data_IF_969341430940
#
_entry.id   IF_969341430940
#
_cell.length_a   1.000
_cell.length_b   1.000
_cell.length_c   1.000
_cell.angle_alpha   90.00
_cell.angle_beta   90.00
_cell.angle_gamma   90.00
#
_symmetry.space_group_name_H-M   'P 1'
#
loop_
_entity.id
_entity.type
_entity.pdbx_description
1 polymer ?
#
# COMPACT_ATOMS: atom_id res chain seq x y z
N UNK A 1 -34.20 -1.22 62.16
CA UNK A 1 -34.44 -1.94 60.86
C UNK A 1 -33.23 -1.93 60.25
N UNK A 2 -31.95 -2.90 60.23
CA UNK A 2 -32.26 -4.51 59.68
C UNK A 2 -32.65 -3.61 57.81
N UNK A 3 -31.88 -3.82 57.12
CA UNK A 3 -30.35 -4.49 56.27
C UNK A 3 -30.41 -4.19 55.08
N UNK A 4 -29.04 -4.03 54.87
CA UNK A 4 -28.61 -4.85 53.56
C UNK A 4 -28.76 -4.45 52.12
N UNK A 5 -28.12 -4.70 50.81
CA UNK A 5 -26.66 -4.95 50.41
C UNK A 5 -26.93 -4.56 49.25
N UNK A 6 -25.69 -4.58 48.46
CA UNK A 6 -25.32 -5.52 47.29
C UNK A 6 -26.04 -5.51 45.63
N UNK A 7 -25.79 -4.93 45.14
CA UNK A 7 -26.41 -5.50 43.81
C UNK A 7 -25.09 -5.57 42.58
N UNK A 8 -24.54 -6.72 42.73
CA UNK A 8 -23.55 -7.82 41.96
C UNK A 8 -24.26 -8.90 41.44
N UNK A 9 -24.12 -8.70 40.20
CA UNK A 9 -24.21 -10.19 39.32
C UNK A 9 -25.32 -10.56 38.65
N UNK A 10 -25.59 -10.71 37.06
CA UNK A 10 -25.73 -11.56 36.21
C UNK A 10 -26.87 -11.43 35.31
N UNK A 11 -26.89 -11.10 34.03
CA UNK A 11 -27.21 -11.92 33.19
C UNK A 11 -28.42 -13.23 33.47
N UNK A 12 -29.97 -12.51 32.00
CA UNK A 12 -30.27 -13.97 31.56
C UNK A 12 -30.97 -12.91 30.80
N UNK A 13 -30.77 -12.90 29.41
CA UNK A 13 -31.69 -13.51 28.34
C UNK A 13 -32.79 -13.41 27.76
N UNK A 14 -33.03 -13.49 26.34
CA UNK A 14 -34.22 -13.08 25.41
C UNK A 14 -35.26 -13.86 25.78
N UNK A 15 -36.39 -13.47 24.43
CA UNK A 15 -36.75 -13.11 23.64
C UNK A 15 -38.13 -12.56 23.35
N UNK A 16 -38.09 -11.61 22.41
CA UNK A 16 -38.92 -11.67 21.13
C UNK A 16 -39.30 -10.78 20.39
N UNK A 17 -39.23 -11.26 18.94
CA UNK A 17 -39.28 -10.52 17.98
C UNK A 17 -40.84 -10.11 17.51
N UNK A 18 -41.03 -9.04 16.56
CA UNK A 18 -42.02 -8.65 15.52
C UNK A 18 -41.93 -7.65 14.27
N UNK A 19 -41.94 -8.62 13.40
CA UNK A 19 -42.24 -8.42 12.39
C UNK A 19 -42.66 -7.03 11.44
N UNK A 20 -42.12 -6.72 10.28
CA UNK A 20 -42.56 -6.17 9.02
C UNK A 20 -41.71 -6.10 7.93
N UNK A 21 -41.88 -6.89 6.97
CA UNK A 21 -42.24 -6.26 5.77
C UNK A 21 -41.10 -6.65 4.45
N UNK A 22 -41.07 -7.32 3.99
CA UNK A 22 -40.47 -7.49 2.72
C UNK A 22 -40.37 -5.83 1.72
N UNK A 23 -38.29 -6.07 1.92
CA UNK A 23 -37.91 -5.31 0.40
C UNK A 23 -37.00 -6.67 0.39
N UNK A 24 -36.46 -7.75 0.04
CA UNK A 24 -35.29 -7.94 -0.18
C UNK A 24 -34.51 -6.65 -1.38
N UNK A 25 -34.03 -5.47 -0.68
CA UNK A 25 -33.27 -4.61 -0.62
C UNK A 25 -31.93 -5.46 -0.94
N UNK A 26 -31.10 -5.62 -1.94
CA UNK A 26 -29.50 -5.97 -2.01
C UNK A 26 -29.47 -5.47 -0.21
N UNK A 27 -28.85 -5.97 0.33
CA UNK A 27 -28.12 -5.94 1.71
C UNK A 27 -26.89 -5.82 1.01
N UNK A 28 -26.52 -3.95 0.68
CA UNK A 28 -25.08 -4.07 0.28
C UNK A 28 -24.19 -4.86 0.87
N UNK A 29 -23.78 -6.62 0.34
CA UNK A 29 -22.88 -7.10 0.74
C UNK A 29 -21.58 -6.37 0.96
N UNK A 30 -21.67 -6.18 2.38
CA UNK A 30 -20.04 -5.36 2.52
C UNK A 30 -19.00 -6.52 1.94
N UNK A 31 -19.11 -6.82 1.02
CA UNK A 31 -17.70 -7.29 0.22
C UNK A 31 -16.14 -6.73 0.33
N UNK A 32 -16.52 -5.44 0.35
CA UNK A 32 -15.39 -4.46 1.44
C UNK A 32 -14.84 -4.93 2.28
N UNK A 33 -15.46 -5.67 2.90
CA UNK A 33 -15.06 -6.07 4.83
C UNK A 33 -14.17 -7.48 4.98
N UNK A 34 -13.35 -7.46 3.62
CA UNK A 34 -12.81 -9.33 3.80
C UNK A 34 -10.91 -8.61 3.76
N UNK A 35 -10.27 -10.51 4.38
CA UNK A 35 -9.08 -9.44 3.94
C UNK A 35 -8.21 -9.67 2.23
N UNK A 36 -6.98 -9.04 2.22
CA UNK A 36 -6.93 -8.88 1.20
C UNK A 36 -6.49 -10.34 0.10
N UNK A 37 -6.64 -10.23 -1.28
CA UNK A 37 -6.36 -11.45 -2.10
C UNK A 37 -5.41 -11.13 -3.13
N UNK A 38 -4.63 -11.49 -3.36
CA UNK A 38 -3.54 -11.35 -4.17
C UNK A 38 -3.69 -12.23 -5.15
N UNK A 39 -3.44 -11.61 -6.66
CA UNK A 39 -3.39 -12.73 -7.53
C UNK A 39 -2.45 -12.81 -8.49
N UNK A 40 -1.62 -11.27 -8.44
CA UNK A 40 -0.70 -11.01 -9.09
C UNK A 40 -0.40 -9.88 -8.54
N UNK A 41 1.82 -9.96 -8.87
CA UNK A 41 2.36 -8.59 -8.24
C UNK A 41 3.38 -8.32 -9.27
N UNK A 42 3.47 -7.33 -10.01
CA UNK A 42 4.57 -6.64 -10.63
C UNK A 42 5.38 -5.78 -9.74
N UNK A 43 6.77 -5.71 -9.87
CA UNK A 43 7.67 -4.63 -9.61
C UNK A 43 8.12 -4.19 -10.42
N UNK A 44 8.51 -2.72 -11.20
CA UNK A 44 8.05 -1.90 -12.05
C UNK A 44 9.52 -0.54 -11.60
N UNK A 45 10.28 -0.75 -12.29
CA UNK A 45 11.51 0.71 -11.99
C UNK A 45 10.13 1.57 -13.03
N UNK A 46 9.89 2.50 -12.67
CA UNK A 46 9.17 3.91 -13.79
C UNK A 46 10.07 4.46 -14.39
N UNK A 47 9.94 4.97 -15.65
CA UNK A 47 11.14 5.70 -16.62
C UNK A 47 11.33 7.07 -15.95
N UNK A 48 11.73 7.73 -16.96
CA UNK A 48 11.90 9.36 -16.76
C UNK A 48 10.80 10.02 -15.89
N UNK A 49 9.45 9.65 -16.34
CA UNK A 49 8.73 10.44 -15.45
C UNK A 49 8.12 10.35 -14.37
N UNK A 50 8.53 8.91 -13.44
CA UNK A 50 8.21 8.85 -12.46
C UNK A 50 9.57 7.93 -11.95
N UNK A 51 10.12 8.56 -11.04
CA UNK A 51 11.52 8.25 -10.54
C UNK A 51 11.54 7.28 -9.16
N UNK A 52 10.66 6.52 -8.45
CA UNK A 52 10.39 5.88 -7.60
C UNK A 52 10.07 4.49 -8.18
N UNK A 53 10.75 3.41 -7.74
CA UNK A 53 10.54 2.25 -7.74
C UNK A 53 8.89 1.54 -6.98
N UNK A 54 7.69 1.17 -7.40
CA UNK A 54 6.98 0.92 -7.39
C UNK A 54 6.19 -0.89 -7.65
N UNK A 55 5.46 -1.29 -6.92
CA UNK A 55 4.70 -3.01 -6.83
C UNK A 55 3.25 -2.43 -7.04
N UNK A 56 3.09 -2.81 -7.90
CA UNK A 56 1.65 -2.87 -8.62
C UNK A 56 0.84 -4.20 -8.32
N UNK A 57 -0.11 -4.51 -7.34
CA UNK A 57 -0.62 -5.41 -6.50
C UNK A 57 -1.67 -5.71 -7.75
N UNK A 58 -2.52 -7.30 -7.95
CA UNK A 58 -3.57 -7.20 -8.95
C UNK A 58 -4.24 -8.49 -7.88
N UNK A 59 -5.83 -7.87 -7.56
CA UNK A 59 -6.39 -8.66 -6.58
C UNK A 59 -7.70 -8.26 -6.41
N UNK A 60 -8.01 -8.93 -4.73
CA UNK A 60 -9.75 -8.51 -4.72
C UNK A 60 -9.20 -7.88 -3.22
N UNK A 61 -10.35 -6.82 -2.79
CA UNK A 61 -9.99 -6.34 -1.36
C UNK A 61 -9.16 -5.55 -0.81
N UNK A 62 -8.40 -4.65 -2.05
CA UNK A 62 -7.37 -4.13 -2.03
C UNK A 62 -7.36 -2.46 -1.41
N UNK A 63 -9.22 -1.84 -1.97
CA UNK A 63 -9.62 -0.57 -1.36
C UNK A 63 -9.48 -0.50 0.14
N UNK A 64 -9.09 -1.04 0.78
CA UNK A 64 -9.07 -1.18 2.51
C UNK A 64 -8.91 0.14 2.73
N UNK A 65 -9.29 1.39 3.71
CA UNK A 65 -8.40 2.78 3.99
C UNK A 65 -7.42 2.06 5.01
N UNK A 66 -7.05 0.83 5.29
CA UNK A 66 -6.34 0.28 6.36
C UNK A 66 -5.44 -0.83 5.75
N UNK A 67 -5.40 -0.94 4.43
CA UNK A 67 -4.41 -1.15 3.92
C UNK A 67 -2.60 -1.24 4.01
N UNK A 68 -2.24 -1.86 4.47
CA UNK A 68 -0.45 -1.41 4.42
C UNK A 68 -0.30 -2.48 3.84
N UNK A 69 1.21 -2.56 3.37
CA UNK A 69 1.88 -3.75 2.42
C UNK A 69 3.52 -3.44 3.05
N UNK A 70 4.41 -4.35 2.98
CA UNK A 70 5.36 -4.53 3.95
C UNK A 70 6.37 -5.77 3.02
N UNK A 71 7.57 -5.37 2.37
CA UNK A 71 8.07 -5.71 2.32
C UNK A 71 9.31 -6.58 2.62
N UNK A 72 9.17 -8.31 2.88
CA UNK A 72 10.65 -8.53 3.96
C UNK A 72 11.45 -9.20 3.06
N UNK A 73 12.58 -9.26 3.42
CA UNK A 73 13.63 -9.98 2.66
C UNK A 73 14.57 -10.38 3.54
N UNK A 74 14.81 -11.89 4.59
CA UNK A 74 15.94 -12.06 5.06
C UNK A 74 15.28 -10.98 6.73
N UNK A 75 15.82 -10.50 7.16
CA UNK A 75 15.90 -9.79 8.39
C UNK A 75 15.32 -8.09 8.16
N UNK A 76 15.39 -7.92 6.48
CA UNK A 76 14.90 -6.35 6.43
C UNK A 76 13.55 -6.27 6.45
N UNK A 77 12.55 -5.62 7.26
CA UNK A 77 11.31 -5.45 6.67
C UNK A 77 11.40 -3.71 6.23
N UNK A 78 10.55 -3.68 5.27
CA UNK A 78 10.52 -2.19 4.28
C UNK A 78 9.06 -2.17 4.03
N UNK A 79 8.42 -0.81 4.95
CA UNK A 79 7.29 -0.43 4.86
C UNK A 79 6.77 0.49 3.76
N UNK A 80 5.73 -0.21 3.00
CA UNK A 80 5.87 0.65 1.29
C UNK A 80 4.48 1.63 1.92
N UNK A 81 4.69 2.72 1.15
CA UNK A 81 3.62 3.58 0.76
C UNK A 81 2.72 3.59 -0.45
N UNK A 82 1.07 3.53 0.18
CA UNK A 82 0.33 3.25 -0.68
C UNK A 82 -0.18 4.43 -1.58
N UNK A 83 0.41 4.35 -2.80
CA UNK A 83 0.00 5.12 -4.10
C UNK A 83 -1.15 5.15 -4.28
N UNK A 84 -1.96 4.07 -4.68
CA UNK A 84 -2.96 4.61 -5.23
C UNK A 84 -3.46 3.22 -4.86
N UNK A 85 -4.95 2.68 -4.62
CA UNK A 85 -5.83 1.39 -4.14
C UNK A 85 -7.28 1.83 -4.96
N UNK A 86 -8.11 0.77 -5.33
CA UNK A 86 -9.26 0.24 -5.69
C UNK A 86 -9.38 -1.14 -5.11
N UNK A 87 -10.38 -1.66 -5.72
CA UNK A 87 -10.99 -3.03 -5.15
C UNK A 87 -10.39 -4.17 -5.73
N UNK A 88 -9.77 -4.20 -7.00
CA UNK A 88 -9.13 -4.98 -7.80
C UNK A 88 -7.32 -4.59 -7.85
N UNK A 89 -6.74 -3.98 -7.84
CA UNK A 89 -5.46 -3.03 -7.60
C UNK A 89 -4.77 -2.21 -6.87
N UNK A 90 -3.63 -2.16 -6.56
CA UNK A 90 -3.03 -1.28 -5.68
C UNK A 90 -1.72 -1.18 -6.07
N UNK A 91 -0.94 0.04 -6.04
CA UNK A 91 0.11 0.65 -6.27
C UNK A 91 0.92 0.86 -5.07
N UNK A 92 1.95 0.56 -5.05
CA UNK A 92 2.89 0.82 -3.52
C UNK A 92 4.06 1.08 -3.96
N UNK A 93 4.17 2.46 -3.35
CA UNK A 93 5.57 2.91 -3.74
C UNK A 93 6.55 2.48 -2.48
N UNK A 94 7.98 2.39 -2.97
CA UNK A 94 8.87 1.87 -2.32
C UNK A 94 9.32 3.41 -1.21
N UNK A 95 10.13 3.66 -0.37
CA UNK A 95 9.93 4.23 0.73
C UNK A 95 12.08 4.99 -0.18
N UNK A 96 12.49 6.46 -0.59
CA UNK A 96 13.53 6.62 -0.96
C UNK A 96 14.66 6.30 -0.62
N UNK A 97 14.75 6.25 0.85
CA UNK A 97 16.02 5.53 1.58
C UNK A 97 16.17 4.31 2.09
N UNK A 98 15.20 3.42 1.28
CA UNK A 98 14.95 1.58 1.06
C UNK A 98 16.30 1.28 0.49
N UNK A 99 17.10 0.64 0.87
CA UNK A 99 18.10 0.07 0.10
C UNK A 99 17.84 -1.49 -0.12
N UNK A 100 16.77 -1.56 -1.67
CA UNK A 100 16.42 -2.69 -1.83
C UNK A 100 17.56 -3.44 -2.96
N UNK A 101 18.41 -4.36 -2.35
CA UNK A 101 19.12 -5.24 -3.17
C UNK A 101 18.26 -5.94 -4.10
N UNK A 102 19.12 -6.14 -5.34
CA UNK A 102 18.28 -7.32 -6.53
C UNK A 102 17.80 -8.48 -5.41
N UNK A 103 16.75 -8.92 -5.61
CA UNK A 103 16.31 -9.73 -4.84
C UNK A 103 14.88 -10.79 -5.13
N UNK A 104 14.57 -11.71 -4.35
CA UNK A 104 13.29 -12.28 -4.04
C UNK A 104 12.43 -11.83 -3.25
N UNK A 105 11.61 -10.78 -2.50
CA UNK A 105 10.95 -10.33 -1.79
C UNK A 105 9.64 -10.94 -1.35
N UNK A 106 9.24 -11.06 -0.21
CA UNK A 106 8.36 -11.48 0.26
C UNK A 106 7.35 -10.24 0.95
N UNK A 107 6.41 -9.98 0.08
CA UNK A 107 5.30 -8.79 -0.13
C UNK A 107 4.13 -9.51 0.61
N UNK A 108 4.04 -8.95 1.83
CA UNK A 108 2.90 -9.05 2.93
C UNK A 108 1.86 -7.76 2.53
N UNK A 109 0.42 -7.64 2.38
CA UNK A 109 -0.55 -6.95 2.20
C UNK A 109 -1.39 -7.50 3.22
N UNK A 110 -1.36 -6.22 4.37
CA UNK A 110 -2.67 -6.79 5.41
C UNK A 110 -3.92 -5.63 5.10
N UNK A 111 -4.54 -5.83 5.46
CA UNK A 111 -6.05 -4.83 5.97
C UNK A 111 -6.71 -5.41 8.13
N UNK A 112 -7.58 -5.11 8.21
CA UNK A 112 -8.24 -4.69 9.49
C UNK A 112 -8.85 -6.60 9.25
N UNK A 113 -9.30 -6.89 8.35
CA UNK A 113 -9.74 -8.14 8.08
C UNK A 113 -8.43 -9.50 8.16
N UNK A 114 -7.33 -9.32 7.44
CA UNK A 114 -6.66 -10.06 7.77
C UNK A 114 -5.16 -9.48 6.64
N UNK A 115 -3.83 -10.47 6.08
CA UNK A 115 -2.97 -10.69 5.82
C UNK A 115 -3.23 -11.79 4.83
N UNK A 116 -2.24 -11.02 3.65
CA UNK A 116 -2.31 -12.28 2.38
C UNK A 116 -0.87 -11.65 1.99
N UNK A 117 0.03 -13.08 1.51
CA UNK A 117 1.61 -12.81 1.05
C UNK A 117 1.36 -12.93 -0.38
N UNK A 118 2.50 -12.31 -0.95
CA UNK A 118 3.03 -12.77 -2.39
C UNK A 118 4.56 -12.77 -2.58
N UNK A 119 5.17 -13.76 -3.60
CA UNK A 119 6.24 -13.27 -3.88
C UNK A 119 6.46 -12.61 -4.87
N UNK A 120 7.80 -11.39 -4.44
CA UNK A 120 7.43 -10.38 -5.89
C UNK A 120 9.53 -10.38 -5.78
N UNK A 121 9.96 -10.66 -7.07
CA UNK A 121 11.08 -10.34 -7.77
C UNK A 121 11.22 -8.60 -8.15
N UNK A 122 12.20 -8.33 -6.82
CA UNK A 122 12.71 -6.63 -7.37
C UNK A 122 14.03 -6.84 -8.20
N UNK A 123 13.83 -6.40 -9.70
CA UNK A 123 15.01 -5.93 -10.37
C UNK A 123 15.15 -4.73 -9.84
N UNK A 124 16.43 -4.37 -9.22
CA UNK A 124 17.26 -3.35 -9.62
C UNK A 124 17.91 -2.80 -10.75
N UNK A 125 16.65 -2.04 -11.36
CA UNK A 125 16.70 -1.30 -12.47
C UNK A 125 17.80 -0.28 -12.25
N UNK A 126 19.25 0.17 -12.91
CA UNK A 126 19.62 1.24 -12.34
C UNK A 126 18.92 2.39 -11.60
N UNK A 127 18.53 2.39 -10.22
CA UNK A 127 18.23 4.10 -9.83
C UNK A 127 19.51 4.92 -10.80
N UNK A 128 18.42 5.38 -11.76
CA UNK A 128 19.09 6.16 -12.42
C UNK A 128 20.07 6.94 -11.70
N UNK A 129 21.40 6.59 -12.09
CA UNK A 129 22.01 7.32 -11.35
C UNK A 129 21.96 8.89 -11.57
N UNK A 130 21.52 9.49 -10.53
CA UNK A 130 21.28 11.14 -10.61
C UNK A 130 21.89 11.95 -11.91
N UNK A 131 21.10 12.57 -13.17
CA UNK A 131 22.18 11.99 -14.44
C UNK A 131 23.32 13.66 -14.18
N UNK A 132 24.74 12.99 -14.25
CA UNK A 132 25.56 13.81 -13.71
C UNK A 132 25.50 15.11 -14.55
N UNK A 133 25.31 16.25 -14.25
CA UNK A 133 25.40 17.12 -14.10
C UNK A 133 26.02 17.61 -15.83
N UNK A 134 25.43 17.80 -17.11
CA UNK A 134 25.43 17.96 -18.20
C UNK A 134 26.36 18.86 -18.15
N UNK A 135 27.72 18.81 -18.88
CA UNK A 135 29.67 19.72 -19.10
C UNK A 135 28.70 20.43 -18.89
N UNK A 136 29.29 21.92 -18.14
CA UNK A 136 28.95 23.15 -18.58
C UNK A 136 29.44 23.46 -20.02
N UNK A 137 28.82 24.03 -20.30
CA UNK A 137 28.96 24.34 -22.17
C UNK A 137 29.99 25.65 -22.45
N UNK A 138 30.79 25.33 -23.46
CA UNK A 138 31.89 25.73 -23.87
C UNK A 138 31.70 27.54 -23.23
N UNK A 139 33.18 28.14 -22.70
CA UNK A 139 33.17 29.62 -22.54
C UNK A 139 32.33 30.45 -23.58
N UNK A 140 31.40 31.24 -24.03
CA UNK A 140 31.22 31.97 -24.85
C UNK A 140 32.39 32.83 -25.33
N UNK A 141 32.64 33.25 -27.01
CA UNK A 141 33.59 33.81 -27.03
C UNK A 141 33.06 34.67 -27.07
N UNK A 142 34.56 36.09 -26.56
CA UNK A 142 35.05 37.01 -26.25
C UNK A 142 34.26 37.79 -27.64
N UNK A 143 33.43 38.48 -27.58
CA UNK A 143 33.07 39.62 -28.45
C UNK A 143 34.02 40.66 -28.45
N UNK A 144 34.41 40.69 -30.39
CA UNK A 144 35.56 41.86 -30.24
C UNK A 144 35.23 42.96 -29.66
N UNK A 145 36.50 44.00 -29.29
CA UNK A 145 36.18 45.05 -29.38
C UNK A 145 35.84 45.81 -30.54
N UNK A 146 34.78 46.33 -30.57
CA UNK A 146 34.14 47.63 -31.66
C UNK A 146 35.71 48.53 -31.66
N UNK A 147 36.32 48.81 -32.64
CA UNK A 147 37.66 49.64 -32.51
C UNK A 147 36.55 50.52 -33.59
N UNK A 148 37.51 52.23 -33.62
CA UNK A 148 36.91 53.02 -33.20
C UNK A 148 35.87 54.14 -34.35
#
# INVERSE_FOLDING_TARGET
>A
MRLYFICLIFIFNLPACNNSGGEDTPVPDNDSAKAPVIMGLDARIPGAEEPRLYIDALGKNLDSRDLQATLINDSQEITLEVAAQSFDNARFYLPDSADVAEGLFNLFISNAYGQTHGSVTVLKGDKGDQGDTGPTGPPGEKGDPGSP
#
